data_IF_593274555958
#
_entry.id   IF_593274555958
#
_cell.length_a   1.000
_cell.length_b   1.000
_cell.length_c   1.000
_cell.angle_alpha   90.00
_cell.angle_beta   90.00
_cell.angle_gamma   90.00
#
_symmetry.space_group_name_H-M   'P 1'
#
loop_
_entity.id
_entity.type
_entity.pdbx_description
1 polymer ?
#
# COMPACT_ATOMS: atom_id res chain seq x y z
N UNK A 1 32.88 -48.13 12.40
CA UNK A 1 32.49 -47.60 11.28
C UNK A 1 30.53 -48.14 11.28
N UNK A 2 30.03 -46.91 10.96
CA UNK A 2 29.15 -45.79 10.14
C UNK A 2 29.83 -44.70 10.76
N UNK A 3 29.81 -43.08 10.22
CA UNK A 3 29.46 -42.01 9.89
C UNK A 3 28.80 -41.27 10.82
N UNK A 4 28.59 -40.11 10.98
CA UNK A 4 28.84 -38.86 10.50
C UNK A 4 28.06 -37.87 10.58
N UNK A 5 27.48 -36.74 11.44
CA UNK A 5 26.99 -35.33 10.96
C UNK A 5 25.62 -34.72 10.40
N UNK A 6 25.03 -33.84 10.85
CA UNK A 6 25.04 -33.07 11.93
C UNK A 6 24.03 -31.83 11.59
N UNK A 7 24.07 -31.32 12.43
CA UNK A 7 23.50 -29.54 12.57
C UNK A 7 21.94 -29.54 12.39
N UNK A 8 21.39 -29.48 14.24
CA UNK A 8 20.29 -29.19 14.35
C UNK A 8 20.32 -28.34 15.86
N UNK A 9 21.41 -27.99 16.21
CA UNK A 9 21.40 -26.76 17.22
C UNK A 9 22.01 -25.37 17.04
N UNK A 10 21.98 -24.91 16.61
CA UNK A 10 22.13 -22.93 16.60
C UNK A 10 20.97 -21.96 16.76
N UNK A 11 19.69 -22.83 16.45
CA UNK A 11 18.89 -21.50 16.06
C UNK A 11 17.98 -21.30 17.36
N UNK A 12 18.38 -21.94 18.55
CA UNK A 12 18.25 -22.11 19.84
C UNK A 12 18.41 -21.19 21.04
N UNK A 13 20.07 -21.03 20.96
CA UNK A 13 21.17 -20.50 21.68
C UNK A 13 20.92 -19.12 21.32
N UNK A 14 20.36 -18.47 20.23
CA UNK A 14 20.49 -16.63 20.35
C UNK A 14 19.01 -15.81 20.50
N UNK A 15 18.20 -16.71 21.05
CA UNK A 15 17.06 -15.64 21.97
C UNK A 15 17.43 -15.65 23.38
N UNK A 16 18.51 -16.13 24.15
CA UNK A 16 18.57 -16.42 25.42
C UNK A 16 19.53 -15.79 26.08
N UNK A 17 19.84 -14.70 24.99
CA UNK A 17 20.85 -13.29 25.52
C UNK A 17 20.08 -12.04 25.33
N UNK A 18 18.82 -11.36 26.13
CA UNK A 18 18.71 -10.31 26.42
C UNK A 18 18.83 -10.04 27.85
N UNK A 19 18.69 -9.23 27.91
CA UNK A 19 18.30 -8.71 29.52
C UNK A 19 19.77 -7.93 30.36
N UNK A 20 20.76 -7.88 30.12
CA UNK A 20 21.62 -7.25 31.73
C UNK A 20 22.83 -6.73 31.14
N UNK A 21 22.65 -5.05 31.54
CA UNK A 21 23.64 -4.05 31.35
C UNK A 21 24.17 -3.47 30.06
N UNK A 22 23.18 -2.18 30.34
CA UNK A 22 23.85 -0.51 31.30
C UNK A 22 22.70 0.20 31.55
N UNK A 23 21.98 0.44 32.96
CA UNK A 23 21.96 0.96 33.42
C UNK A 23 23.04 2.08 33.99
N UNK A 24 23.27 3.28 33.55
CA UNK A 24 24.37 4.20 33.88
C UNK A 24 25.50 4.53 32.83
N UNK A 25 25.42 6.23 32.40
CA UNK A 25 26.11 6.42 31.41
C UNK A 25 25.79 8.19 30.70
N UNK A 26 25.72 8.44 31.55
CA UNK A 26 25.13 10.46 31.34
C UNK A 26 26.30 10.57 30.91
N UNK A 27 26.29 10.84 29.11
CA UNK A 27 27.49 11.39 28.90
C UNK A 27 26.73 12.37 27.82
N UNK A 28 26.53 14.08 28.38
CA UNK A 28 26.11 14.57 27.79
C UNK A 28 27.17 15.43 26.46
N UNK A 29 26.56 15.12 25.14
CA UNK A 29 27.89 15.68 24.28
C UNK A 29 26.54 17.03 23.24
N UNK A 30 27.43 18.00 23.61
CA UNK A 30 27.08 19.27 23.07
C UNK A 30 27.26 19.19 21.57
N UNK A 31 26.52 19.22 20.54
CA UNK A 31 26.59 19.37 19.00
C UNK A 31 25.31 19.89 19.11
N UNK A 32 25.85 21.65 18.60
CA UNK A 32 24.68 22.69 17.76
C UNK A 32 24.87 22.13 16.54
N UNK A 33 23.86 21.04 15.97
CA UNK A 33 23.27 21.24 15.03
C UNK A 33 21.99 21.63 14.94
N UNK A 34 21.90 22.74 14.67
CA UNK A 34 20.67 23.63 14.16
C UNK A 34 20.00 22.82 12.92
N UNK A 35 19.60 21.68 12.60
CA UNK A 35 18.72 21.02 11.95
C UNK A 35 17.39 21.66 11.92
N UNK A 36 16.94 23.07 11.89
CA UNK A 36 15.71 22.67 11.55
C UNK A 36 14.99 22.96 10.51
N UNK A 37 14.41 21.82 10.23
CA UNK A 37 13.76 21.70 9.36
C UNK A 37 12.45 22.50 9.86
N UNK A 38 12.43 23.69 9.33
CA UNK A 38 11.37 24.21 8.99
C UNK A 38 10.61 23.52 8.10
N UNK A 39 10.15 23.16 8.64
CA UNK A 39 8.02 22.56 8.05
C UNK A 39 7.60 24.11 8.48
N UNK A 40 7.75 24.80 7.23
CA UNK A 40 6.47 25.92 6.89
C UNK A 40 5.01 24.30 6.77
N UNK A 41 4.02 24.64 7.61
CA UNK A 41 2.87 24.01 6.98
C UNK A 41 2.55 25.27 6.53
N UNK A 42 3.29 24.66 5.25
CA UNK A 42 2.36 25.59 3.68
C UNK A 42 1.10 24.75 3.97
N UNK A 43 0.37 24.87 4.54
CA UNK A 43 -1.29 24.69 4.24
C UNK A 43 -1.73 25.10 2.76
N UNK A 44 -1.32 24.62 2.12
CA UNK A 44 -2.38 23.85 0.44
C UNK A 44 -3.21 23.06 1.07
N UNK A 45 -4.46 23.82 1.47
CA UNK A 45 -5.51 23.35 2.04
C UNK A 45 -5.53 22.11 0.88
N UNK A 46 -5.54 21.36 0.76
CA UNK A 46 -5.72 19.89 0.46
C UNK A 46 -7.53 19.46 0.74
N UNK A 47 -8.08 20.16 -0.12
CA UNK A 47 -9.39 19.48 -0.01
C UNK A 47 -9.65 17.99 0.19
N UNK A 48 -10.05 17.69 1.43
CA UNK A 48 -10.19 16.80 2.08
C UNK A 48 -11.45 16.11 1.22
N UNK A 49 -11.05 14.67 0.67
CA UNK A 49 -12.11 14.18 0.03
C UNK A 49 -12.80 13.19 1.18
N UNK A 50 -14.17 13.33 1.27
CA UNK A 50 -14.82 12.37 2.17
C UNK A 50 -14.24 10.75 1.65
N UNK A 51 -13.84 9.84 2.54
CA UNK A 51 -13.85 8.20 1.93
C UNK A 51 -14.61 7.94 2.88
N UNK A 52 -15.29 6.59 2.20
CA UNK A 52 -15.75 5.69 3.49
C UNK A 52 -14.76 4.41 3.76
N UNK A 53 -13.84 4.39 2.75
CA UNK A 53 -12.45 3.16 3.40
C UNK A 53 -11.12 4.27 3.36
N UNK A 54 -10.41 3.97 3.82
CA UNK A 54 -8.84 4.17 3.04
C UNK A 54 -8.27 4.35 2.29
N UNK A 55 -6.89 5.41 1.93
CA UNK A 55 -6.44 5.45 0.75
C UNK A 55 -5.73 4.33 0.02
N UNK A 56 -5.95 3.15 1.00
CA UNK A 56 -4.89 2.13 0.30
C UNK A 56 -5.95 1.16 -0.50
N UNK A 57 -7.20 0.76 0.14
CA UNK A 57 -8.17 0.60 -0.46
C UNK A 57 -9.04 1.13 -1.72
N UNK A 58 -8.47 2.17 -1.59
CA UNK A 58 -9.05 2.80 -2.89
C UNK A 58 -7.91 2.84 -4.09
N UNK A 59 -6.48 2.81 -3.44
CA UNK A 59 -5.52 2.53 -4.46
C UNK A 59 -5.66 1.46 -4.96
N UNK A 60 -5.81 0.50 -4.26
CA UNK A 60 -6.34 -1.10 -4.91
C UNK A 60 -6.99 -1.10 -6.16
N UNK A 61 -8.47 -0.38 -5.94
CA UNK A 61 -9.41 -0.49 -6.67
C UNK A 61 -8.60 0.05 -8.11
N UNK A 62 -8.01 1.36 -8.08
CA UNK A 62 -7.46 2.24 -8.70
C UNK A 62 -6.40 1.04 -9.66
N UNK A 63 -5.45 0.56 -9.02
CA UNK A 63 -4.72 -0.07 -9.43
C UNK A 63 -5.16 -1.70 -10.74
N UNK A 64 -6.54 -1.94 -9.46
CA UNK A 64 -6.94 -2.85 -10.44
C UNK A 64 -7.62 -2.90 -11.68
N UNK A 65 -8.11 -1.31 -12.08
CA UNK A 65 -8.18 -0.40 -13.46
C UNK A 65 -7.18 -0.03 -14.50
N UNK A 66 -5.74 -0.55 -13.84
CA UNK A 66 -4.45 -0.26 -14.73
C UNK A 66 -4.61 -1.35 -14.83
N UNK A 67 -4.31 -2.89 -14.67
CA UNK A 67 -3.86 -3.94 -14.93
C UNK A 67 -5.10 -4.95 -15.45
N UNK A 68 -6.21 -4.84 -15.46
CA UNK A 68 -7.28 -5.93 -14.98
C UNK A 68 -8.07 -5.59 -17.13
N UNK A 69 -8.07 -4.35 -17.14
CA UNK A 69 -8.57 -4.17 -19.22
C UNK A 69 -7.60 -5.31 -20.17
N UNK A 70 -6.48 -4.95 -19.99
CA UNK A 70 -5.93 -6.21 -20.93
C UNK A 70 -6.15 -7.34 -20.60
N UNK A 71 -6.22 -8.13 -19.37
CA UNK A 71 -6.79 -9.76 -19.14
C UNK A 71 -8.26 -9.95 -19.48
N UNK A 72 -9.00 -8.86 -19.56
CA UNK A 72 -10.75 -9.76 -19.88
C UNK A 72 -10.90 -9.32 -21.43
N UNK A 73 -11.75 -10.56 -21.47
CA UNK A 73 -12.44 -10.07 -22.54
C UNK A 73 -13.63 -9.32 -22.42
N UNK A 74 -14.24 -8.90 -23.94
CA UNK A 74 -15.36 -7.72 -24.19
C UNK A 74 -16.61 -7.93 -22.77
N UNK A 75 -16.94 -8.77 -23.01
CA UNK A 75 -17.75 -9.10 -21.77
C UNK A 75 -17.53 -8.57 -20.29
N UNK A 76 -16.48 -9.14 -20.41
CA UNK A 76 -15.27 -9.39 -19.04
C UNK A 76 -15.02 -7.37 -18.88
N UNK A 77 -14.86 -6.89 -19.72
CA UNK A 77 -14.30 -5.47 -19.70
C UNK A 77 -15.70 -4.98 -19.45
N UNK A 78 -16.96 -5.14 -19.73
CA UNK A 78 -18.17 -4.13 -19.50
C UNK A 78 -18.77 -4.37 -18.03
N UNK A 79 -18.54 -5.46 -17.41
CA UNK A 79 -18.26 -6.28 -15.92
C UNK A 79 -17.77 -4.92 -15.18
N UNK A 80 -16.36 -5.43 -15.75
CA UNK A 80 -15.15 -4.54 -14.55
C UNK A 80 -15.51 -2.84 -14.44
N UNK A 81 -15.51 -2.40 -15.70
CA UNK A 81 -16.53 -1.22 -15.39
C UNK A 81 -17.18 -0.71 -14.70
N UNK A 82 -18.33 -1.46 -14.65
CA UNK A 82 -19.70 -1.65 -13.46
C UNK A 82 -19.47 -1.52 -12.34
N UNK A 83 -18.47 -2.80 -12.25
CA UNK A 83 -18.37 -3.05 -10.66
C UNK A 83 -17.28 -2.07 -10.19
N UNK A 84 -16.13 -1.42 -10.82
CA UNK A 84 -15.53 -0.17 -10.97
C UNK A 84 -16.00 0.64 -10.85
N UNK A 85 -17.46 1.15 -11.14
CA UNK A 85 -17.88 2.15 -10.98
C UNK A 85 -18.74 2.54 -9.77
N UNK A 86 -19.43 1.59 -9.87
CA UNK A 86 -20.18 1.15 -8.05
C UNK A 86 -18.86 1.25 -7.10
N UNK A 87 -18.34 0.59 -7.30
CA UNK A 87 -16.96 0.36 -5.69
C UNK A 87 -16.56 2.19 -5.82
N UNK A 88 -16.65 2.91 -6.77
CA UNK A 88 -15.99 3.94 -6.67
C UNK A 88 -16.94 5.28 -6.26
N UNK A 89 -18.07 5.09 -5.95
CA UNK A 89 -19.25 5.58 -6.26
C UNK A 89 -19.57 5.47 -4.23
N UNK A 90 -19.55 3.85 -3.95
CA UNK A 90 -19.54 3.35 -2.83
C UNK A 90 -18.45 4.02 -1.80
N UNK A 91 -17.12 4.10 -2.37
CA UNK A 91 -15.78 4.98 -1.67
C UNK A 91 -16.04 6.52 -1.37
N UNK A 92 -16.57 7.13 -2.24
CA UNK A 92 -16.61 8.58 -2.98
C UNK A 92 -18.29 9.18 -2.96
N UNK A 93 -19.08 8.30 -1.70
CA UNK A 93 -20.43 9.20 -1.75
C UNK A 93 -20.99 10.11 -1.94
N UNK A 94 -19.75 11.26 -1.66
CA UNK A 94 -20.27 12.60 -1.91
C UNK A 94 -19.51 13.10 -2.66
N UNK A 95 -18.86 12.61 -3.57
CA UNK A 95 -18.02 12.80 -4.76
C UNK A 95 -19.12 13.47 -6.00
N UNK A 96 -18.91 14.37 -6.80
CA UNK A 96 -20.19 14.36 -7.85
C UNK A 96 -19.57 13.65 -8.64
N UNK A 97 -18.23 13.40 -9.10
CA UNK A 97 -17.67 12.66 -10.15
C UNK A 97 -16.45 11.85 -9.45
N UNK A 98 -16.74 11.00 -9.39
CA UNK A 98 -15.58 9.85 -8.04
C UNK A 98 -14.42 9.66 -9.28
N UNK A 99 -14.75 9.47 -10.14
CA UNK A 99 -13.64 9.49 -11.32
C UNK A 99 -12.37 10.50 -11.66
N UNK A 100 -13.41 11.98 -11.65
CA UNK A 100 -12.67 12.85 -11.59
C UNK A 100 -12.02 13.38 -10.00
N UNK A 101 -12.28 13.09 -9.14
CA UNK A 101 -11.93 13.07 -7.55
C UNK A 101 -11.01 12.15 -7.49
N UNK A 102 -10.96 10.95 -8.00
CA UNK A 102 -9.86 10.01 -7.62
C UNK A 102 -8.29 10.33 -8.98
N UNK A 103 -8.82 11.42 -9.77
CA UNK A 103 -7.77 11.82 -10.61
C UNK A 103 -7.11 12.98 -10.04
N UNK A 104 -7.64 14.02 -9.57
CA UNK A 104 -7.57 15.11 -8.38
C UNK A 104 -6.75 13.98 -7.15
N UNK A 105 -6.92 13.15 -6.81
CA UNK A 105 -6.65 12.24 -5.83
C UNK A 105 -5.18 12.14 -5.94
N UNK A 106 -4.88 11.87 -6.89
CA UNK A 106 -3.62 10.87 -8.02
C UNK A 106 -2.82 12.13 -8.15
N UNK A 107 -2.71 13.34 -8.11
CA UNK A 107 -2.30 14.46 -8.14
C UNK A 107 -1.74 14.81 -6.06
N UNK A 108 -2.02 14.27 -5.67
CA UNK A 108 -1.65 14.73 -4.55
C UNK A 108 -0.27 13.97 -4.01
N UNK A 109 1.00 14.49 -3.48
CA UNK A 109 1.73 13.64 -3.16
C UNK A 109 1.72 12.27 -2.51
N UNK A 110 0.75 12.51 -1.03
CA UNK A 110 1.02 11.03 -0.39
C UNK A 110 0.04 10.14 -0.86
N UNK A 111 -0.79 10.35 -1.79
CA UNK A 111 -1.84 9.70 -2.34
C UNK A 111 -1.02 8.73 -3.39
N UNK A 112 0.17 9.73 -4.32
CA UNK A 112 0.74 9.11 -5.43
C UNK A 112 1.93 7.99 -4.59
N UNK A 113 2.47 8.05 -3.58
CA UNK A 113 3.15 7.21 -3.27
C UNK A 113 2.75 5.96 -2.45
N UNK A 114 1.15 6.08 -1.75
CA UNK A 114 0.31 4.94 -1.61
C UNK A 114 0.25 3.92 -2.59
N UNK A 115 -0.55 5.13 -4.10
CA UNK A 115 -0.54 4.59 -5.31
C UNK A 115 0.74 3.50 -6.18
N UNK A 116 2.15 3.77 -5.18
CA UNK A 116 3.23 3.51 -6.19
C UNK A 116 3.30 2.14 -5.26
N UNK A 117 3.29 2.10 -3.87
CA UNK A 117 3.17 1.10 -3.18
C UNK A 117 2.16 0.02 -3.32
N UNK A 118 1.32 0.45 -3.35
CA UNK A 118 0.04 -0.65 -3.77
C UNK A 118 0.55 -1.26 -5.43
N UNK A 119 0.68 -0.40 -6.67
CA UNK A 119 1.33 -1.03 -7.98
C UNK A 119 2.38 -1.81 -7.47
N UNK A 120 3.52 -1.37 -6.64
CA UNK A 120 4.53 -2.86 -6.80
C UNK A 120 4.31 -3.71 -5.87
N UNK A 121 3.47 -3.64 -4.28
CA UNK A 121 3.13 -4.83 -4.09
C UNK A 121 1.94 -6.02 -4.74
N UNK A 122 0.96 -5.12 -6.06
CA UNK A 122 0.59 -6.01 -6.56
C UNK A 122 1.02 -6.66 -7.37
N UNK A 123 2.26 -5.59 -8.40
CA UNK A 123 3.28 -6.56 -9.49
C UNK A 123 4.30 -7.45 -8.37
N UNK A 124 3.92 -7.89 -6.93
CA UNK A 124 4.83 -8.85 -6.52
C UNK A 124 4.38 -10.09 -6.63
N UNK A 125 2.93 -10.06 -6.86
CA UNK A 125 2.33 -11.64 -6.85
C UNK A 125 2.52 -12.23 -8.19
N UNK A 126 2.26 -13.30 -8.41
CA UNK A 126 2.65 -14.36 -9.67
C UNK A 126 1.22 -14.04 -10.58
N UNK A 127 1.53 -13.81 -11.77
CA UNK A 127 0.91 -13.32 -13.15
C UNK A 127 -0.85 -13.71 -13.20
N UNK A 128 -0.77 -15.40 -12.88
CA UNK A 128 -1.82 -15.63 -12.70
C UNK A 128 -2.66 -15.76 -11.73
N UNK A 129 -1.82 -15.07 -10.31
CA UNK A 129 -3.10 -14.53 -8.74
C UNK A 129 -3.35 -13.75 -9.20
N UNK A 130 -2.71 -12.12 -9.84
CA UNK A 130 -3.28 -10.97 -10.46
C UNK A 130 -3.92 -11.60 -11.16
N UNK A 131 -4.01 -12.30 -12.44
CA UNK A 131 -5.21 -12.47 -13.24
C UNK A 131 -6.77 -12.97 -12.46
N UNK A 132 -6.11 -13.70 -11.85
CA UNK A 132 -7.81 -14.40 -10.63
C UNK A 132 -8.39 -12.92 -10.60
N UNK A 133 -7.83 -12.56 -9.65
CA UNK A 133 -8.28 -11.06 -9.22
C UNK A 133 -8.89 -10.11 -9.99
N UNK A 134 -8.75 -10.45 -11.41
CA UNK A 134 -9.41 -9.35 -12.48
C UNK A 134 -10.36 -10.16 -12.66
N UNK A 135 -10.88 -11.39 -12.87
CA UNK A 135 -12.27 -12.03 -13.17
C UNK A 135 -12.78 -12.24 -12.15
N UNK A 136 -12.41 -12.12 -10.98
CA UNK A 136 -13.20 -12.01 -9.54
C UNK A 136 -13.85 -10.44 -9.56
N UNK A 137 -13.07 -9.41 -9.74
CA UNK A 137 -13.93 -8.06 -9.55
C UNK A 137 -14.31 -8.15 -11.14
N UNK A 138 -14.57 -8.82 -12.20
CA UNK A 138 -15.15 -8.86 -13.34
C UNK A 138 -16.21 -9.15 -13.09
N UNK A 139 -16.66 -10.31 -12.50
CA UNK A 139 -17.83 -11.21 -11.97
C UNK A 139 -18.94 -10.31 -10.74
N UNK A 140 -18.02 -9.87 -10.29
CA UNK A 140 -18.93 -8.89 -9.54
C UNK A 140 -19.93 -7.59 -10.24
N UNK A 141 -20.03 -7.64 -11.26
CA UNK A 141 -20.23 -6.43 -12.33
C UNK A 141 -21.44 -6.48 -12.71
#
# INVERSE_FOLDING_TARGET
>A
MPTSLGKSSHRKTLVLLVLTVCLWGSFTLLANARYQRTATPQTVASQEVYLTVTRYELALIQVLSEICPSVLNTRQKINFNRAYDRQLRAFMPRATNPHQTLRELSNQREYRNILQNVRAWTASYPADENRALCYEFANMG
#
